data_IF_556496091259
#
_entry.id   IF_556496091259
#
_cell.length_a   1.000
_cell.length_b   1.000
_cell.length_c   1.000
_cell.angle_alpha   90.00
_cell.angle_beta   90.00
_cell.angle_gamma   90.00
#
_symmetry.space_group_name_H-M   'P 1'
#
loop_
_entity.id
_entity.type
_entity.pdbx_description
1 polymer ?
#
# COMPACT_ATOMS: atom_id res chain seq x y z
N UNK A 1 4.47 -10.87 -22.95
CA UNK A 1 5.72 -9.47 -22.94
C UNK A 1 6.09 -8.82 -21.43
N UNK A 2 4.61 -8.58 -20.57
CA UNK A 2 5.02 -8.03 -19.12
C UNK A 2 5.55 -9.04 -18.12
N UNK A 3 4.98 -9.97 -18.65
CA UNK A 3 5.39 -11.26 -17.44
C UNK A 3 7.23 -11.68 -17.46
N UNK A 4 7.43 -11.59 -18.77
CA UNK A 4 8.92 -12.14 -18.83
C UNK A 4 9.51 -10.90 -18.22
N UNK A 5 9.10 -9.40 -18.84
CA UNK A 5 9.76 -8.63 -18.28
C UNK A 5 9.79 -8.13 -16.40
N UNK A 6 8.65 -8.93 -15.63
CA UNK A 6 8.58 -8.90 -14.49
C UNK A 6 9.90 -9.83 -13.96
N UNK A 7 9.82 -11.42 -14.68
CA UNK A 7 10.77 -12.25 -14.27
C UNK A 7 12.29 -11.58 -14.62
N UNK A 8 12.48 -11.06 -15.70
CA UNK A 8 13.97 -10.50 -15.79
C UNK A 8 14.39 -9.14 -15.10
N UNK A 9 13.38 -8.23 -14.54
CA UNK A 9 13.71 -7.21 -14.01
C UNK A 9 13.89 -7.64 -12.01
N UNK A 10 12.25 -8.15 -11.88
CA UNK A 10 12.12 -8.61 -10.53
C UNK A 10 12.53 -9.46 -9.79
N UNK A 11 12.85 -10.97 -10.81
CA UNK A 11 13.16 -12.02 -10.62
C UNK A 11 11.73 -12.33 -9.68
N UNK A 12 12.65 -13.50 -8.80
CA UNK A 12 11.37 -14.50 -7.99
C UNK A 12 11.19 -13.86 -6.68
N UNK A 13 11.77 -12.31 -6.59
CA UNK A 13 10.91 -11.92 -5.26
C UNK A 13 9.46 -11.50 -4.82
N UNK A 14 9.14 -11.79 -4.11
CA UNK A 14 7.90 -11.57 -3.67
C UNK A 14 7.21 -10.44 -4.13
N UNK A 15 5.97 -9.39 -4.55
CA UNK A 15 5.46 -8.55 -4.81
C UNK A 15 3.98 -8.64 -3.78
N UNK A 16 3.67 -7.11 -3.98
CA UNK A 16 2.30 -6.96 -3.23
C UNK A 16 1.52 -6.56 -4.34
N UNK A 17 0.07 -7.33 -4.57
CA UNK A 17 -1.12 -6.65 -5.62
C UNK A 17 -1.68 -5.98 -4.67
N UNK A 18 -2.28 -4.89 -4.92
CA UNK A 18 -3.46 -4.30 -4.33
C UNK A 18 -4.11 -4.36 -5.51
N UNK A 19 -5.58 -4.68 -5.14
CA UNK A 19 -6.74 -4.16 -6.25
C UNK A 19 -7.69 -3.34 -6.24
N UNK A 20 -7.49 -2.53 -4.87
CA UNK A 20 -8.69 -1.57 -3.88
C UNK A 20 -9.17 -0.83 -4.95
N UNK A 21 -8.20 -0.19 -6.54
CA UNK A 21 -8.54 1.05 -7.21
C UNK A 21 -9.86 0.45 -8.71
N UNK A 22 -10.04 -1.07 -8.65
CA UNK A 22 -10.54 -1.93 -9.39
C UNK A 22 -12.13 -1.73 -8.91
N UNK A 23 -12.87 -1.77 -9.84
CA UNK A 23 -14.35 -1.77 -9.80
C UNK A 23 -14.75 -3.27 -9.09
N UNK A 24 -15.61 -3.52 -8.55
CA UNK A 24 -16.00 -4.73 -8.37
C UNK A 24 -16.86 -5.58 -9.66
N UNK A 25 -17.02 -4.75 -10.16
CA UNK A 25 -17.72 -5.54 -11.66
C UNK A 25 -16.66 -6.49 -12.37
N UNK A 26 -15.82 -5.53 -12.80
CA UNK A 26 -14.24 -5.69 -13.02
C UNK A 26 -13.62 -7.44 -12.59
N UNK A 27 -13.75 -6.84 -11.21
CA UNK A 27 -13.38 -7.98 -10.19
C UNK A 27 -13.43 -9.55 -10.44
N UNK A 28 -15.11 -9.40 -10.57
CA UNK A 28 -15.69 -10.44 -10.72
C UNK A 28 -16.66 -10.95 -12.57
N UNK A 29 -15.86 -9.90 -13.09
CA UNK A 29 -15.90 -10.47 -14.83
C UNK A 29 -15.56 -11.64 -14.61
N UNK A 30 -16.47 -12.49 -15.45
CA UNK A 30 -15.97 -13.91 -16.12
C UNK A 30 -16.40 -15.25 -15.17
N UNK A 31 -15.77 -16.41 -15.22
CA UNK A 31 -16.02 -17.55 -14.32
C UNK A 31 -14.97 -17.43 -12.84
N UNK A 32 -14.22 -16.48 -12.87
CA UNK A 32 -13.14 -16.56 -11.75
C UNK A 32 -13.20 -14.99 -11.57
N UNK A 33 -12.68 -14.96 -9.87
CA UNK A 33 -12.09 -13.41 -9.12
C UNK A 33 -10.97 -12.85 -9.69
N UNK A 34 -10.45 -11.58 -10.63
CA UNK A 34 -9.58 -11.88 -11.02
C UNK A 34 -8.31 -11.94 -10.42
N UNK A 35 -8.21 -11.68 -9.11
CA UNK A 35 -7.49 -12.28 -8.60
C UNK A 35 -6.83 -13.44 -8.12
N UNK A 36 -7.91 -14.48 -8.34
CA UNK A 36 -7.08 -15.63 -8.63
C UNK A 36 -6.56 -15.48 -9.75
N UNK A 37 -7.24 -15.62 -10.51
CA UNK A 37 -6.68 -15.64 -12.74
C UNK A 37 -5.00 -14.95 -12.39
N UNK A 38 -5.19 -14.07 -11.62
CA UNK A 38 -3.94 -12.82 -11.47
C UNK A 38 -2.73 -13.99 -10.71
N UNK A 39 -3.49 -14.69 -9.57
CA UNK A 39 -2.41 -15.30 -8.36
C UNK A 39 -1.90 -16.96 -9.42
N UNK A 40 -2.79 -17.42 -10.34
CA UNK A 40 -2.98 -18.52 -10.77
C UNK A 40 -1.79 -18.70 -12.01
N UNK A 41 -1.88 -17.77 -12.83
CA UNK A 41 -1.01 -16.73 -13.59
C UNK A 41 0.38 -16.89 -13.17
N UNK A 42 0.67 -16.34 -11.90
CA UNK A 42 1.93 -15.65 -11.52
C UNK A 42 2.31 -16.82 -11.12
N UNK A 43 1.73 -17.97 -10.47
CA UNK A 43 2.19 -19.57 -10.66
C UNK A 43 2.68 -19.97 -11.54
N UNK A 44 2.54 -20.16 -12.51
CA UNK A 44 2.83 -20.91 -14.06
C UNK A 44 4.26 -19.93 -14.30
N UNK A 45 4.41 -18.82 -13.77
CA UNK A 45 5.43 -18.13 -14.38
C UNK A 45 7.02 -17.73 -13.17
N UNK A 46 6.46 -18.26 -12.16
CA UNK A 46 7.10 -18.96 -10.39
C UNK A 46 7.40 -17.38 -10.19
N UNK A 47 6.70 -16.39 -10.29
CA UNK A 47 6.70 -15.12 -9.09
C UNK A 47 6.16 -15.18 -8.23
N UNK A 48 6.31 -14.48 -7.01
CA UNK A 48 5.66 -14.62 -5.59
C UNK A 48 4.40 -13.83 -5.44
N UNK A 49 3.30 -14.09 -5.89
CA UNK A 49 2.23 -13.10 -5.07
C UNK A 49 1.84 -12.76 -4.23
N UNK A 50 1.86 -12.07 -3.22
CA UNK A 50 1.17 -11.49 -1.80
C UNK A 50 -0.05 -10.68 -2.11
N UNK A 51 -1.00 -11.27 -1.84
CA UNK A 51 -2.57 -10.27 -2.16
C UNK A 51 -2.79 -9.34 -0.80
N UNK A 52 -3.03 -8.31 -1.32
CA UNK A 52 -3.08 -6.60 -0.68
C UNK A 52 -5.00 -7.13 -0.23
N UNK A 53 -4.84 -6.78 1.03
CA UNK A 53 -6.73 -6.80 1.56
C UNK A 53 -6.50 -5.77 2.09
N UNK A 54 -7.87 -4.91 2.45
CA UNK A 54 -8.44 -4.26 3.59
C UNK A 54 -9.10 -5.30 4.61
N UNK A 55 -9.25 -4.46 5.73
CA UNK A 55 -10.07 -5.75 6.42
C UNK A 55 -11.65 -5.67 6.25
N UNK A 56 -11.98 -4.59 5.55
CA UNK A 56 -13.65 -4.19 4.85
C UNK A 56 -13.55 -4.04 3.82
N UNK A 57 -13.37 -5.08 2.93
CA UNK A 57 -13.62 -5.48 1.38
C UNK A 57 -15.23 -6.46 1.50
N UNK A 58 -15.34 -6.30 0.07
CA UNK A 58 -16.45 -7.19 -0.70
C UNK A 58 -16.27 -8.61 -0.08
N UNK A 59 -17.27 -9.28 0.18
CA UNK A 59 -16.73 -11.07 0.32
C UNK A 59 -16.42 -11.20 -0.65
N UNK A 60 -16.89 -11.45 -1.83
CA UNK A 60 -16.55 -12.04 -3.37
C UNK A 60 -14.69 -11.87 -3.15
N UNK A 61 -14.33 -10.21 -3.22
CA UNK A 61 -12.59 -10.22 -2.55
C UNK A 61 -11.88 -10.89 -1.79
N UNK A 62 -12.59 -11.22 -0.28
CA UNK A 62 -12.07 -11.43 0.70
C UNK A 62 -11.87 -13.10 0.56
N UNK A 63 -12.71 -13.62 -0.40
CA UNK A 63 -12.76 -15.08 -0.57
C UNK A 63 -11.56 -15.07 -1.38
N UNK A 64 -11.97 -13.91 -2.75
CA UNK A 64 -10.59 -14.78 -3.33
C UNK A 64 -9.00 -14.81 -2.84
N UNK A 65 -9.00 -13.69 -2.03
CA UNK A 65 -7.92 -13.32 -1.20
C UNK A 65 -7.78 -14.52 -0.52
N UNK A 66 -8.63 -15.29 0.73
CA UNK A 66 -8.57 -16.35 0.97
C UNK A 66 -8.31 -17.50 0.37
N UNK A 67 -8.71 -17.82 -0.75
CA UNK A 67 -8.23 -18.90 -2.04
C UNK A 67 -6.42 -18.57 -2.20
N UNK A 68 -6.26 -17.41 -2.63
CA UNK A 68 -4.25 -17.14 -2.78
C UNK A 68 -4.12 -17.28 -1.94
N UNK A 69 -4.77 -16.99 -0.63
CA UNK A 69 -3.31 -17.64 0.51
C UNK A 69 -3.67 -19.48 0.78
N UNK A 70 -4.53 -19.99 0.49
CA UNK A 70 -4.58 -21.43 0.78
C UNK A 70 -4.02 -22.38 0.06
N UNK A 71 -4.01 -21.53 -1.22
CA UNK A 71 -3.14 -21.97 -2.49
C UNK A 71 -1.66 -21.60 -2.62
N UNK A 72 -1.03 -20.56 -2.50
CA UNK A 72 0.30 -20.26 -2.14
C UNK A 72 1.51 -20.68 -0.78
N UNK A 73 0.93 -20.31 0.11
CA UNK A 73 1.87 -20.33 1.16
C UNK A 73 1.95 -19.25 1.38
N UNK A 74 2.18 -17.72 0.78
CA UNK A 74 2.89 -16.60 0.72
C UNK A 74 2.36 -15.94 1.77
N UNK A 75 1.34 -15.84 2.37
CA UNK A 75 0.54 -14.84 3.17
C UNK A 75 -0.07 -14.04 2.90
N UNK A 76 -0.46 -12.93 3.14
CA UNK A 76 -1.43 -11.36 2.92
C UNK A 76 -0.64 -10.26 3.16
N UNK A 77 -0.97 -9.24 2.46
CA UNK A 77 -0.70 -7.82 3.12
C UNK A 77 -2.42 -7.29 3.62
N UNK A 78 -2.11 -6.64 5.05
CA UNK A 78 -3.41 -5.74 5.51
C UNK A 78 -3.13 -4.45 5.21
N UNK A 79 -3.77 -3.97 4.13
CA UNK A 79 -3.86 -2.33 4.12
C UNK A 79 -4.71 -1.53 4.78
N UNK A 80 -4.21 -0.82 5.74
CA UNK A 80 -4.67 -0.35 7.16
C UNK A 80 -4.98 1.41 6.26
N UNK A 81 -6.19 2.53 6.29
CA UNK A 81 -6.24 3.49 6.02
C UNK A 81 -6.34 3.86 7.43
N UNK A 82 -5.82 5.36 7.42
CA UNK A 82 -6.02 6.00 8.68
C UNK A 82 -7.18 5.97 9.56
N UNK A 83 -8.25 6.11 8.36
CA UNK A 83 -9.54 5.77 9.19
C UNK A 83 -9.73 4.28 9.83
N UNK A 84 -8.97 3.27 9.47
CA UNK A 84 -9.20 2.24 10.15
C UNK A 84 -8.27 1.74 11.50
N UNK A 85 -6.97 2.76 11.64
CA UNK A 85 -6.37 3.20 12.63
C UNK A 85 -6.32 3.88 13.55
N UNK A 86 -7.82 4.76 13.26
CA UNK A 86 -8.34 5.46 14.04
C UNK A 86 -9.92 5.11 15.08
N UNK A 87 -9.88 3.43 14.64
CA UNK A 87 -10.77 3.11 15.03
C UNK A 87 -10.90 2.36 16.23
N UNK A 88 -11.94 2.37 17.11
CA UNK A 88 -11.45 1.85 18.91
C UNK A 88 -12.01 0.42 18.78
N UNK A 89 -12.42 0.02 17.37
CA UNK A 89 -12.45 -1.77 16.83
C UNK A 89 -11.17 -2.55 16.42
N UNK A 90 -10.36 -1.21 16.28
CA UNK A 90 -9.36 -2.39 15.27
C UNK A 90 -8.61 -3.61 15.93
N UNK A 91 -8.33 -3.57 16.94
CA UNK A 91 -7.95 -4.50 17.74
C UNK A 91 -8.25 -6.16 17.41
N UNK A 92 -10.03 -5.73 17.98
CA UNK A 92 -11.22 -6.63 17.36
C UNK A 92 -11.29 -7.21 16.27
N UNK A 93 -11.25 -5.84 14.88
CA UNK A 93 -11.23 -6.43 13.35
C UNK A 93 -10.09 -7.01 12.98
N UNK A 94 -8.54 -6.80 13.56
CA UNK A 94 -7.41 -7.44 13.15
C UNK A 94 -7.74 -9.15 13.62
N UNK A 95 -8.04 -9.46 14.75
CA UNK A 95 -8.18 -10.77 15.33
C UNK A 95 -9.24 -11.58 14.31
N UNK A 96 -10.88 -10.74 14.01
CA UNK A 96 -11.62 -11.26 12.98
C UNK A 96 -11.13 -11.59 12.13
N UNK A 97 -10.19 -10.62 11.10
CA UNK A 97 -9.70 -10.79 10.03
C UNK A 97 -8.72 -11.93 9.83
N UNK A 98 -7.56 -12.00 10.65
CA UNK A 98 -6.54 -13.10 11.29
C UNK A 98 -7.71 -14.51 11.22
N UNK A 99 -8.94 -14.46 11.91
CA UNK A 99 -9.78 -15.61 12.41
C UNK A 99 -10.52 -16.59 10.81
N UNK A 100 -10.51 -15.24 10.21
CA UNK A 100 -11.69 -15.49 8.77
C UNK A 100 -10.49 -16.10 7.94
N UNK A 101 -9.16 -15.88 7.75
CA UNK A 101 -8.26 -16.24 6.95
C UNK A 101 -7.64 -17.52 7.34
N UNK A 102 -7.57 -17.65 8.59
CA UNK A 102 -6.92 -18.70 9.28
C UNK A 102 -5.35 -18.36 9.36
N UNK A 103 -5.24 -17.46 9.55
CA UNK A 103 -3.79 -17.25 9.42
C UNK A 103 -3.01 -16.19 10.66
N UNK A 104 -1.58 -16.35 11.15
CA UNK A 104 -1.26 -15.71 12.00
C UNK A 104 -0.25 -14.82 11.90
N UNK A 105 -0.14 -13.89 12.77
CA UNK A 105 0.34 -11.94 12.56
C UNK A 105 1.72 -12.33 11.70
N UNK A 106 2.60 -13.24 12.09
CA UNK A 106 3.24 -13.79 11.55
C UNK A 106 3.79 -14.38 9.83
N UNK A 107 2.34 -14.61 9.27
CA UNK A 107 1.72 -14.67 7.68
C UNK A 107 1.47 -13.31 7.09
N UNK A 108 1.18 -12.08 7.76
CA UNK A 108 0.46 -10.89 7.71
C UNK A 108 1.88 -9.96 7.24
N UNK A 109 1.92 -8.81 6.00
CA UNK A 109 1.99 -7.85 6.27
C UNK A 109 1.28 -6.72 6.61
N UNK A 110 1.72 -5.94 7.44
CA UNK A 110 0.96 -4.46 7.42
C UNK A 110 1.73 -3.22 7.08
N UNK A 111 0.73 -2.56 6.49
CA UNK A 111 0.83 -1.54 5.38
C UNK A 111 -0.02 -0.67 6.00
N UNK A 112 0.55 0.55 6.69
CA UNK A 112 -0.36 1.58 7.35
C UNK A 112 -0.22 2.25 6.22
N UNK A 113 -1.40 2.99 5.27
CA UNK A 113 -1.37 3.95 4.27
C UNK A 113 -2.11 5.23 4.54
N UNK A 114 -1.57 5.95 4.92
CA UNK A 114 -1.93 7.37 5.23
C UNK A 114 -2.50 8.40 3.81
N UNK A 115 -1.83 7.92 2.75
CA UNK A 115 -1.65 8.29 1.50
C UNK A 115 -1.15 10.03 1.48
N UNK A 116 -2.19 10.85 1.56
CA UNK A 116 -1.59 12.37 1.54
C UNK A 116 -1.00 13.08 2.64
N UNK A 117 0.02 13.29 3.10
CA UNK A 117 0.88 13.52 4.40
C UNK A 117 0.20 14.87 4.31
N UNK A 118 -0.32 14.46 6.12
CA UNK A 118 -0.91 15.65 6.67
C UNK A 118 -0.15 16.44 7.71
N UNK A 119 0.18 17.35 8.00
CA UNK A 119 0.95 18.06 8.99
C UNK A 119 0.55 17.29 10.77
N UNK A 120 -0.59 16.62 10.80
CA UNK A 120 -1.52 16.10 11.80
C UNK A 120 -0.79 14.64 11.95
N UNK A 121 -0.37 14.07 11.67
CA UNK A 121 -0.28 12.47 11.21
C UNK A 121 0.52 12.14 12.47
N UNK A 122 -0.36 10.69 13.44
CA UNK A 122 0.26 10.52 14.90
C UNK A 122 1.44 10.19 14.46
N UNK A 123 2.37 10.49 15.16
CA UNK A 123 3.77 9.69 15.94
C UNK A 123 3.83 8.17 15.82
N UNK A 124 5.24 7.94 15.14
CA UNK A 124 5.26 6.59 14.84
C UNK A 124 5.28 5.70 16.00
N UNK A 125 5.48 6.10 17.77
CA UNK A 125 5.38 6.06 18.75
C UNK A 125 4.33 5.24 19.15
N UNK A 126 2.99 6.31 18.71
CA UNK A 126 1.62 6.06 18.64
C UNK A 126 1.04 5.26 18.31
N UNK A 127 1.14 5.17 16.98
CA UNK A 127 1.13 3.72 15.65
C UNK A 127 1.23 2.66 16.52
N UNK A 128 2.35 2.41 16.80
CA UNK A 128 3.07 0.81 17.66
C UNK A 128 2.20 0.84 18.96
N UNK A 129 2.17 1.35 18.98
CA UNK A 129 1.19 1.87 20.61
C UNK A 129 -0.61 0.72 20.21
N UNK A 130 -1.04 1.26 19.57
CA UNK A 130 -2.65 1.34 18.84
C UNK A 130 -2.42 -0.37 17.75
N UNK A 131 -1.28 -0.71 17.60
CA UNK A 131 -1.57 -1.80 16.79
C UNK A 131 -1.03 -2.92 17.50
N UNK A 132 -1.89 -4.24 17.97
CA UNK A 132 -2.16 -5.27 18.76
C UNK A 132 -0.63 -5.97 18.21
N UNK A 133 -0.39 -6.41 19.37
CA UNK A 133 0.77 -7.55 18.68
C UNK A 133 1.65 -6.99 17.65
N UNK A 134 2.10 -6.00 17.53
CA UNK A 134 3.05 -5.04 17.07
C UNK A 134 4.38 -5.92 16.57
N UNK A 135 5.23 -6.67 17.54
CA UNK A 135 6.10 -7.37 17.35
C UNK A 135 5.82 -8.73 16.41
N UNK A 136 4.77 -9.61 16.32
CA UNK A 136 4.77 -11.00 15.74
C UNK A 136 3.99 -10.44 14.59
N UNK A 137 3.85 -9.23 13.91
CA UNK A 137 3.43 -9.07 12.18
C UNK A 137 4.82 -9.48 11.45
N UNK A 138 4.55 -10.17 10.20
CA UNK A 138 5.69 -10.37 9.31
C UNK A 138 6.49 -9.17 8.96
N UNK A 139 6.25 -8.33 8.44
CA UNK A 139 6.23 -6.86 8.00
C UNK A 139 5.91 -5.47 8.61
N UNK A 140 5.93 -4.61 8.81
CA UNK A 140 4.99 -3.40 9.88
C UNK A 140 5.88 -2.43 8.38
N UNK A 141 5.32 -1.49 7.63
CA UNK A 141 5.67 -0.80 6.69
C UNK A 141 4.20 0.66 6.71
N UNK A 142 4.64 1.51 6.22
CA UNK A 142 4.04 2.77 6.17
C UNK A 142 4.08 3.94 5.07
N UNK A 143 3.51 3.61 4.12
CA UNK A 143 2.83 4.67 3.19
C UNK A 143 2.64 6.31 3.43
N UNK A 144 2.93 7.07 3.00
CA UNK A 144 2.39 8.55 2.59
C UNK A 144 3.08 9.08 1.56
N UNK A 145 2.46 10.23 0.83
CA UNK A 145 3.08 10.77 0.01
C UNK A 145 2.71 12.24 0.09
N UNK A 146 3.58 13.07 -0.44
CA UNK A 146 3.66 14.73 -0.06
C UNK A 146 3.14 15.46 -1.86
N UNK A 147 3.34 14.52 -2.48
CA UNK A 147 3.19 15.33 -3.74
C UNK A 147 1.91 15.52 -4.19
N UNK A 148 1.24 17.09 -4.80
CA UNK A 148 -0.02 17.67 -5.12
C UNK A 148 -0.81 17.02 -5.70
N UNK A 149 -1.99 16.96 -5.97
CA UNK A 149 -3.14 16.77 -6.89
C UNK A 149 -2.58 17.27 -8.37
N UNK A 150 -2.26 18.13 -8.68
CA UNK A 150 -2.19 18.35 -9.50
C UNK A 150 -0.88 19.82 -9.33
N UNK A 151 -0.80 20.83 -10.47
CA UNK A 151 0.44 21.99 -10.52
C UNK A 151 -0.59 23.35 -11.09
N UNK A 152 -1.29 23.26 -11.26
CA UNK A 152 -1.77 24.10 -11.41
C UNK A 152 -1.48 25.97 -11.23
N UNK A 153 -0.70 25.43 -9.72
CA UNK A 153 -0.06 26.37 -8.80
C UNK A 153 1.28 27.00 -9.30
N UNK A 154 1.97 26.04 -10.36
CA UNK A 154 3.10 26.52 -10.51
C UNK A 154 3.08 26.97 -12.02
N UNK A 155 4.16 27.92 -11.82
CA UNK A 155 4.64 28.31 -13.83
C UNK A 155 5.19 27.39 -14.34
N UNK A 156 4.20 27.70 -15.94
CA UNK A 156 5.25 26.74 -16.86
C UNK A 156 6.41 27.39 -17.26
N UNK A 157 7.47 26.20 -17.79
CA UNK A 157 8.60 26.56 -18.67
C UNK A 157 9.47 27.36 -16.97
N UNK A 158 9.29 26.41 -15.71
CA UNK A 158 10.15 26.44 -14.44
C UNK A 158 10.34 25.31 -14.54
N UNK A 159 11.37 25.23 -13.51
CA UNK A 159 12.21 24.14 -12.19
C UNK A 159 11.26 24.60 -11.13
N UNK A 160 10.54 23.80 -10.19
CA UNK A 160 10.10 24.01 -8.86
C UNK A 160 10.37 23.00 -8.32
N UNK A 161 10.21 23.08 -6.90
CA UNK A 161 10.77 21.70 -6.17
C UNK A 161 9.26 21.68 -5.07
N UNK A 162 9.35 21.07 -4.32
CA UNK A 162 7.87 20.29 -3.81
C UNK A 162 9.04 19.12 -2.77
N UNK A 163 8.86 20.03 -1.44
CA UNK A 163 9.51 19.75 -0.01
C UNK A 163 8.52 17.81 -0.29
N UNK A 164 9.37 16.93 0.40
CA UNK A 164 8.89 15.50 0.24
C UNK A 164 8.43 15.95 2.12
N UNK A 165 7.29 16.17 2.54
CA UNK A 165 7.16 16.79 3.79
C UNK A 165 6.75 15.00 4.65
N UNK A 166 6.24 13.88 3.59
CA UNK A 166 6.27 12.55 3.97
C UNK A 166 7.20 11.89 4.66
N UNK A 167 8.40 12.34 3.59
CA UNK A 167 9.95 11.39 3.96
C UNK A 167 10.54 11.98 4.95
N UNK A 168 10.28 13.47 5.37
CA UNK A 168 10.90 14.49 6.40
C UNK A 168 10.22 14.36 7.20
N UNK A 169 9.00 13.97 7.99
CA UNK A 169 7.83 13.55 8.94
C UNK A 169 8.53 11.87 9.48
N UNK A 170 8.71 11.35 8.07
CA UNK A 170 9.23 9.54 8.62
C UNK A 170 10.53 10.14 9.24
N UNK A 171 11.62 10.64 8.61
CA UNK A 171 12.63 10.65 8.76
C UNK A 171 13.34 11.06 10.37
N UNK A 172 12.91 12.05 10.83
CA UNK A 172 13.04 12.97 11.78
C UNK A 172 11.95 12.25 12.48
N UNK A 173 11.10 11.39 12.78
CA UNK A 173 10.48 10.91 14.28
C UNK A 173 11.11 9.13 14.09
N UNK A 174 11.59 8.53 12.97
CA UNK A 174 12.32 7.00 13.19
C UNK A 174 13.67 7.07 13.29
N UNK A 175 14.44 7.70 12.43
CA UNK A 175 16.24 7.83 12.57
C UNK A 175 16.51 8.17 14.25
N UNK A 176 15.64 8.97 14.68
CA UNK A 176 16.52 9.91 16.17
C UNK A 176 16.11 8.82 17.19
N UNK A 177 14.61 8.05 16.95
CA UNK A 177 14.12 7.57 17.89
C UNK A 177 14.46 6.00 18.16
N UNK A 178 15.73 5.70 19.16
CA UNK A 178 15.95 4.31 19.34
C UNK A 178 14.50 3.97 20.21
N UNK A 179 13.50 4.73 20.34
CA UNK A 179 12.44 4.81 21.49
C UNK A 179 11.18 3.93 20.56
N UNK A 180 11.32 3.79 19.45
CA UNK A 180 10.38 2.98 18.48
C UNK A 180 10.83 1.46 18.96
N UNK A 181 10.06 0.16 19.29
CA UNK A 181 10.05 -0.92 19.83
C UNK A 181 10.55 -1.52 18.12
N UNK A 182 9.09 -1.16 17.24
CA UNK A 182 9.41 -1.54 16.32
C UNK A 182 9.47 -0.82 14.53
N UNK A 183 10.54 -0.04 14.41
CA UNK A 183 10.67 0.99 13.52
C UNK A 183 9.70 0.43 12.33
N UNK A 184 8.50 0.88 11.23
CA UNK A 184 7.96 0.68 10.20
C UNK A 184 9.02 0.85 8.96
N UNK A 185 9.31 0.43 8.12
CA UNK A 185 9.49 0.25 6.81
C UNK A 185 9.18 1.60 6.04
N UNK A 186 9.63 2.29 6.03
CA UNK A 186 9.15 3.62 4.53
C UNK A 186 8.90 3.54 3.10
N UNK A 187 7.53 3.73 3.04
CA UNK A 187 7.21 3.58 1.56
C UNK A 187 6.54 5.13 1.13
N UNK A 188 6.47 5.78 0.04
CA UNK A 188 6.03 6.59 -0.85
C UNK A 188 4.65 6.45 -2.14
N UNK A 189 4.76 7.66 -2.80
CA UNK A 189 3.94 7.38 -3.70
C UNK A 189 5.01 8.57 -4.99
N UNK A 190 6.02 8.25 -4.62
CA UNK A 190 7.02 9.44 -5.94
C UNK A 190 6.68 10.43 -5.85
N UNK A 191 6.35 11.07 -7.18
CA UNK A 191 5.72 11.94 -7.59
C UNK A 191 4.50 12.05 -8.34
N UNK A 192 3.62 11.09 -7.78
CA UNK A 192 2.04 10.70 -7.99
C UNK A 192 1.59 11.40 -6.74
N UNK A 193 0.25 12.22 -6.97
CA UNK A 193 -0.81 12.29 -5.96
C UNK A 193 -1.40 11.06 -4.79
N UNK A 194 -0.92 10.73 -4.06
CA UNK A 194 -1.23 9.56 -3.15
C UNK A 194 -2.85 8.62 -3.55
N UNK A 195 -3.69 9.71 -3.24
CA UNK A 195 -5.13 9.32 -3.81
C UNK A 195 -5.59 9.31 -5.41
N UNK A 196 -5.83 7.79 -5.69
CA UNK A 196 -6.35 7.64 -7.01
C UNK A 196 -7.71 8.49 -7.54
N UNK A 197 -7.75 9.59 -8.08
CA UNK A 197 -8.85 10.37 -8.84
C UNK A 197 -8.90 9.85 -10.11
N UNK A 198 -10.28 9.47 -10.52
CA UNK A 198 -10.99 8.93 -11.90
C UNK A 198 -11.12 10.46 -11.89
N UNK A 199 -10.36 10.88 -13.52
CA UNK A 199 -10.96 11.69 -14.13
C UNK A 199 -11.57 11.74 -15.38
N UNK A 200 -12.24 12.41 -15.14
CA UNK A 200 -13.81 12.88 -15.76
C UNK A 200 -13.59 13.79 -16.71
N UNK A 201 -13.25 14.01 -18.15
CA UNK A 201 -12.79 15.13 -18.81
C UNK A 201 -12.10 15.58 -19.70
N UNK A 202 -12.36 16.16 -20.30
CA UNK A 202 -11.01 16.44 -21.15
C UNK A 202 -9.72 16.49 -21.29
N UNK A 203 -8.98 15.79 -22.20
CA UNK A 203 -7.42 15.77 -21.15
C UNK A 203 -6.34 17.18 -21.82
N UNK A 204 -6.06 17.71 -20.47
CA UNK A 204 -5.13 19.01 -20.77
C UNK A 204 -3.56 18.75 -20.50
N UNK A 205 -3.24 18.26 -21.32
CA UNK A 205 -2.02 17.75 -21.32
C UNK A 205 -0.96 18.85 -21.51
N UNK A 206 -0.08 19.18 -20.43
CA UNK A 206 1.31 19.95 -20.15
C UNK A 206 2.15 19.06 -19.96
N UNK A 207 3.60 18.73 -21.10
CA UNK A 207 4.55 17.95 -20.70
C UNK A 207 5.25 19.06 -19.27
N UNK A 208 5.46 17.64 -18.49
CA UNK A 208 6.55 17.73 -17.37
C UNK A 208 6.95 16.77 -17.17
N UNK A 209 8.60 17.30 -16.99
CA UNK A 209 9.49 16.07 -16.13
C UNK A 209 9.21 16.17 -14.56
N UNK A 210 9.15 15.23 -13.73
CA UNK A 210 8.86 14.28 -12.94
C UNK A 210 10.35 14.11 -12.35
N UNK A 211 10.78 14.18 -11.08
CA UNK A 211 11.39 13.18 -10.44
C UNK A 211 11.65 13.12 -8.63
N UNK A 212 12.17 12.49 -8.49
CA UNK A 212 12.16 12.58 -6.53
C UNK A 212 13.82 12.63 -6.41
N UNK A 213 14.11 13.90 -5.45
CA UNK A 213 15.48 14.06 -4.92
C UNK A 213 15.26 13.39 -3.37
N UNK A 214 16.26 13.96 -2.68
CA UNK A 214 16.14 13.32 -1.32
C UNK A 214 15.29 14.15 -0.08
N UNK A 215 15.03 14.95 -0.28
CA UNK A 215 14.25 15.92 0.69
C UNK A 215 13.15 16.62 -0.26
N UNK A 216 12.94 16.45 -1.49
CA UNK A 216 12.37 17.60 -2.57
C UNK A 216 11.80 16.22 -3.88
N UNK A 217 10.81 16.96 -4.46
CA UNK A 217 10.15 15.89 -5.85
C UNK A 217 10.61 17.67 -6.87
N UNK A 218 10.82 17.53 -7.50
CA UNK A 218 11.51 18.16 -8.78
C UNK A 218 10.42 17.86 -9.74
#
# INVERSE_FOLDING_TARGET
KISHQLFQYWGERPFFIDLNHLSQSLLTEGSSHFLVLLSNYASIIHVSLIPVTGIYRDTSYQSAVLNVIEKNNQGVCFRLSREDINRRTLAQDLKDALSFFKITPEEVDLLLDFQVTEQSIPTFSTLCAQIPKIHEWRNFMVASGAFPEDLRHLERNRQHTIGRLDWLLWRDQVIPEISCTRPPTYSDYTIQYPQYLDRTGPFNYSASIRYTADEYCV
#
